data_IF_076543658552
#
_entry.id   IF_076543658552
#
_cell.length_a   1.000
_cell.length_b   1.000
_cell.length_c   1.000
_cell.angle_alpha   90.00
_cell.angle_beta   90.00
_cell.angle_gamma   90.00
#
_symmetry.space_group_name_H-M   'P 1'
#
loop_
_entity.id
_entity.type
_entity.pdbx_description
1 polymer ?
#
# COMPACT_ATOMS: atom_id res chain seq x y z
N UNK A 1 6.19 0.14 -26.86
CA UNK A 1 5.20 0.64 -26.78
C UNK A 1 4.28 0.45 -27.84
N UNK A 2 3.07 -0.71 -27.55
CA UNK A 2 2.18 -0.61 -28.88
C UNK A 2 1.57 0.85 -28.72
N UNK A 3 1.82 1.98 -30.08
CA UNK A 3 1.31 2.96 -29.92
C UNK A 3 -0.37 3.20 -29.98
N UNK A 4 -0.80 1.68 -30.25
CA UNK A 4 -2.08 2.14 -31.10
C UNK A 4 -3.15 2.14 -29.47
N UNK A 5 -2.70 2.13 -28.29
CA UNK A 5 -3.14 2.21 -27.15
C UNK A 5 -2.79 3.13 -26.18
N UNK A 6 -3.33 4.90 -26.32
CA UNK A 6 -2.28 5.96 -25.46
C UNK A 6 -2.55 5.69 -24.10
N UNK A 7 -3.16 4.59 -23.09
CA UNK A 7 -3.57 4.53 -21.62
C UNK A 7 -2.22 3.63 -21.62
N UNK A 8 -1.20 3.10 -22.41
CA UNK A 8 -0.57 1.97 -21.61
C UNK A 8 0.77 3.01 -20.56
N UNK A 9 0.59 2.12 -19.67
CA UNK A 9 1.63 2.90 -18.35
C UNK A 9 0.75 3.97 -17.72
N UNK A 10 -0.18 4.56 -18.13
CA UNK A 10 -1.09 5.47 -17.58
C UNK A 10 -1.49 4.74 -16.19
N UNK A 11 -1.73 5.94 -14.94
CA UNK A 11 -1.96 5.09 -13.58
C UNK A 11 -3.39 4.85 -13.69
N UNK A 12 -3.77 4.15 -13.17
CA UNK A 12 -5.47 4.01 -12.52
C UNK A 12 -5.54 4.91 -11.50
N UNK A 13 -6.61 5.89 -11.94
CA UNK A 13 -7.12 6.74 -10.29
C UNK A 13 -8.51 6.04 -10.55
N UNK A 14 -9.04 6.84 -8.56
CA UNK A 14 -9.87 6.17 -7.85
C UNK A 14 -11.25 6.32 -8.42
N UNK A 15 -11.46 6.77 -9.75
CA UNK A 15 -12.77 6.99 -10.15
C UNK A 15 -13.12 6.54 -11.41
N UNK A 16 -11.99 6.35 -11.87
CA UNK A 16 -11.69 4.83 -12.64
C UNK A 16 -12.16 3.56 -12.15
N UNK A 17 -11.27 3.38 -11.08
CA UNK A 17 -11.45 2.14 -10.36
C UNK A 17 -13.31 2.19 -9.79
N UNK A 18 -13.50 3.09 -9.61
CA UNK A 18 -14.92 2.99 -8.94
C UNK A 18 -15.50 2.68 -10.25
N UNK A 19 -15.69 3.17 -10.92
CA UNK A 19 -16.56 2.79 -12.71
C UNK A 19 -16.00 1.74 -12.90
N UNK A 20 -15.04 0.87 -12.84
CA UNK A 20 -14.53 -0.38 -13.53
C UNK A 20 -15.57 -1.34 -12.24
N UNK A 21 -15.49 -1.52 -11.06
CA UNK A 21 -16.10 -1.62 -10.27
C UNK A 21 -17.52 -2.12 -10.32
N UNK A 22 -18.16 -0.70 -10.56
CA UNK A 22 -19.68 -0.45 -10.88
C UNK A 22 -19.94 -0.99 -12.48
N UNK A 23 -19.07 -1.21 -13.10
CA UNK A 23 -19.30 -1.79 -14.43
C UNK A 23 -19.18 -3.26 -14.48
N UNK A 24 -18.84 -4.08 -13.89
CA UNK A 24 -18.19 -5.48 -13.38
C UNK A 24 -19.19 -5.72 -12.79
N UNK A 25 -19.94 -5.11 -11.40
CA UNK A 25 -21.17 -5.55 -11.06
C UNK A 25 -22.49 -5.13 -11.80
N UNK A 26 -22.38 -4.25 -12.13
CA UNK A 26 -23.52 -4.57 -13.48
C UNK A 26 -23.57 -5.33 -14.67
N UNK A 27 -22.42 -6.69 -14.65
CA UNK A 27 -22.19 -7.84 -15.61
C UNK A 27 -22.05 -7.27 -16.74
N UNK A 28 -21.25 -6.21 -17.27
CA UNK A 28 -20.88 -6.06 -18.40
C UNK A 28 -19.58 -6.96 -18.85
N UNK A 29 -19.35 -7.20 -19.84
CA UNK A 29 -18.61 -8.15 -20.92
C UNK A 29 -17.44 -7.00 -20.97
N UNK A 30 -15.94 -7.97 -20.17
CA UNK A 30 -15.06 -7.34 -20.29
C UNK A 30 -14.37 -6.10 -21.63
N UNK A 31 -14.91 -6.98 -22.75
CA UNK A 31 -14.20 -6.25 -23.71
C UNK A 31 -15.21 -4.83 -23.73
N UNK A 32 -16.05 -4.24 -23.31
CA UNK A 32 -16.67 -3.18 -23.38
C UNK A 32 -16.65 -2.21 -22.08
N UNK A 33 -16.20 -3.01 -21.45
CA UNK A 33 -15.52 -2.14 -20.23
C UNK A 33 -13.52 -1.56 -20.77
N UNK A 34 -13.61 -2.59 -21.40
CA UNK A 34 -11.77 -2.16 -22.05
C UNK A 34 -12.25 -0.59 -23.23
N UNK A 35 -13.01 -0.79 -23.78
CA UNK A 35 -13.87 0.41 -24.22
C UNK A 35 -13.77 1.76 -23.69
N UNK A 36 -15.26 1.18 -23.14
CA UNK A 36 -14.96 2.32 -21.80
C UNK A 36 -14.44 3.32 -21.47
N UNK A 37 -13.36 2.64 -20.61
CA UNK A 37 -12.26 2.95 -19.94
C UNK A 37 -11.16 3.56 -20.93
N UNK A 38 -11.08 3.23 -22.44
CA UNK A 38 -10.05 3.25 -23.24
C UNK A 38 -8.78 2.40 -22.75
N UNK A 39 -9.11 1.78 -22.49
CA UNK A 39 -7.87 0.43 -21.93
C UNK A 39 -7.79 -1.05 -22.46
N UNK A 40 -6.66 -1.57 -22.78
CA UNK A 40 -6.89 -3.14 -23.21
C UNK A 40 -7.20 -4.01 -22.56
N UNK A 41 -7.90 -4.93 -22.62
CA UNK A 41 -9.07 -6.38 -22.21
C UNK A 41 -7.63 -6.78 -20.62
N UNK A 42 -6.39 -6.75 -21.61
CA UNK A 42 -5.08 -7.39 -20.61
C UNK A 42 -5.23 -6.36 -18.74
N UNK A 43 -5.30 -5.07 -19.55
CA UNK A 43 -5.49 -3.74 -18.60
C UNK A 43 -6.75 -3.74 -17.56
N UNK A 44 -7.73 -4.26 -18.07
CA UNK A 44 -8.88 -4.33 -17.24
C UNK A 44 -8.73 -5.47 -16.04
N UNK A 45 -8.81 -6.89 -16.82
CA UNK A 45 -8.47 -8.38 -15.88
C UNK A 45 -6.88 -7.94 -15.08
N UNK A 46 -5.70 -7.00 -15.54
CA UNK A 46 -4.68 -6.60 -14.65
C UNK A 46 -5.36 -6.15 -12.99
N UNK A 47 -5.91 -5.42 -13.68
CA UNK A 47 -6.68 -4.40 -12.48
C UNK A 47 -7.73 -5.25 -11.37
N UNK A 48 -8.26 -5.58 -12.29
CA UNK A 48 -9.43 -6.70 -11.21
C UNK A 48 -8.28 -7.53 -10.70
N UNK A 49 -7.82 -8.08 -11.04
CA UNK A 49 -6.52 -9.15 -9.68
C UNK A 49 -6.02 -8.05 -8.38
N UNK A 50 -5.55 -7.22 -9.55
CA UNK A 50 -4.84 -6.21 -8.18
C UNK A 50 -6.14 -5.54 -7.20
N UNK A 51 -7.27 -5.47 -7.45
CA UNK A 51 -8.25 -5.22 -6.19
C UNK A 51 -8.73 -5.88 -5.74
N UNK A 52 -8.92 -7.51 -6.44
CA UNK A 52 -9.20 -8.70 -5.46
C UNK A 52 -8.01 -9.28 -4.71
N UNK A 53 -6.44 -8.79 -5.01
CA UNK A 53 -5.96 -8.88 -4.20
C UNK A 53 -5.52 -7.82 -2.61
N UNK A 54 -5.91 -6.24 -3.14
CA UNK A 54 -6.16 -5.59 -1.72
C UNK A 54 -7.44 -6.06 -0.75
N UNK A 55 -8.52 -5.72 -2.01
CA UNK A 55 -9.74 -6.63 -0.86
C UNK A 55 -9.05 -7.66 0.14
N UNK A 56 -8.09 -8.96 -0.15
CA UNK A 56 -8.01 -10.30 0.62
C UNK A 56 -6.47 -9.88 1.40
N UNK A 57 -5.83 -8.73 1.14
CA UNK A 57 -5.26 -8.44 1.75
C UNK A 57 -5.78 -7.28 3.44
N UNK A 58 -7.14 -6.70 3.04
CA UNK A 58 -7.63 -6.11 4.49
C UNK A 58 -8.54 -7.55 5.10
N UNK A 59 -8.58 -8.49 4.99
CA UNK A 59 -9.68 -9.49 5.46
C UNK A 59 -10.80 -10.02 4.81
N UNK A 60 -11.18 -9.65 3.83
CA UNK A 60 -12.34 -10.29 2.62
C UNK A 60 -11.78 -11.48 2.47
N UNK A 61 -12.41 -12.84 3.14
CA UNK A 61 -12.75 -14.01 2.00
C UNK A 61 -12.25 -14.17 0.71
N UNK A 62 -12.04 -15.01 -0.35
CA UNK A 62 -12.07 -15.76 -1.35
C UNK A 62 -13.69 -15.67 -1.96
N UNK A 63 -14.84 -16.41 -0.88
CA UNK A 63 -16.00 -15.79 -1.30
C UNK A 63 -16.96 -14.65 -1.20
N UNK A 64 -16.81 -13.31 -0.42
CA UNK A 64 -16.40 -12.12 -0.63
C UNK A 64 -15.84 -11.09 -1.86
N UNK A 65 -15.18 -11.81 -2.10
CA UNK A 65 -14.16 -11.12 -3.03
C UNK A 65 -15.27 -11.61 -4.58
N UNK A 66 -15.51 -13.03 -4.74
CA UNK A 66 -16.12 -13.82 -5.62
C UNK A 66 -17.47 -12.90 -5.87
N UNK A 67 -17.95 -12.68 -4.73
CA UNK A 67 -19.45 -12.00 -4.63
C UNK A 67 -19.77 -10.45 -5.56
N UNK A 68 -18.44 -9.59 -4.61
CA UNK A 68 -18.24 -8.04 -4.63
C UNK A 68 -17.76 -8.09 -6.57
N UNK A 69 -17.01 -8.69 -6.96
CA UNK A 69 -16.22 -8.37 -8.18
C UNK A 69 -17.14 -9.33 -9.35
N UNK A 70 -17.94 -10.39 -9.10
CA UNK A 70 -18.61 -11.42 -10.27
C UNK A 70 -17.46 -12.01 -11.21
N UNK A 71 -16.34 -11.94 -10.15
CA UNK A 71 -15.21 -13.48 -10.69
C UNK A 71 -15.13 -14.29 -10.63
N UNK A 72 -14.97 -15.45 -11.32
CA UNK A 72 -14.33 -16.73 -11.03
C UNK A 72 -14.05 -17.31 -9.88
N UNK A 73 -14.24 -18.25 -9.02
CA UNK A 73 -13.86 -18.58 -7.67
C UNK A 73 -12.24 -18.75 -8.41
N UNK A 74 -11.52 -19.17 -8.98
CA UNK A 74 -10.61 -20.23 -9.61
C UNK A 74 -9.38 -18.97 -9.94
N UNK A 75 -10.36 -18.09 -10.50
CA UNK A 75 -9.26 -16.50 -11.16
C UNK A 75 -8.99 -15.68 -9.30
N UNK A 76 -10.21 -15.67 -8.57
CA UNK A 76 -9.46 -15.14 -7.04
C UNK A 76 -8.41 -15.79 -6.40
N UNK A 77 -8.62 -17.55 -6.11
CA UNK A 77 -7.79 -18.56 -5.66
C UNK A 77 -6.59 -18.39 -6.49
N UNK A 78 -6.29 -17.66 -7.36
CA UNK A 78 -5.19 -18.21 -8.14
C UNK A 78 -4.26 -16.00 -7.83
N UNK A 79 -5.07 -15.17 -7.59
CA UNK A 79 -4.61 -13.95 -6.97
C UNK A 79 -3.88 -14.43 -5.44
N UNK A 80 -4.87 -14.92 -4.70
CA UNK A 80 -4.60 -15.12 -3.41
C UNK A 80 -3.39 -16.19 -3.43
N UNK A 81 -3.01 -17.25 -4.02
CA UNK A 81 -1.80 -18.24 -4.52
C UNK A 81 -0.54 -17.28 -4.46
N UNK A 82 -0.63 -15.96 -5.84
CA UNK A 82 0.17 -15.07 -5.75
C UNK A 82 0.62 -14.16 -4.97
N UNK A 83 -0.44 -13.94 -4.16
CA UNK A 83 -0.05 -12.92 -2.99
C UNK A 83 0.74 -13.76 -1.69
N UNK A 84 0.67 -14.71 -1.48
CA UNK A 84 1.39 -15.68 -0.82
C UNK A 84 2.89 -15.57 -1.31
N UNK A 85 3.23 -16.07 -2.29
CA UNK A 85 4.67 -16.08 -2.69
C UNK A 85 5.12 -15.03 -2.95
N UNK A 86 5.09 -13.70 -3.76
CA UNK A 86 5.48 -12.42 -3.50
C UNK A 86 5.87 -11.45 -2.27
N UNK A 87 4.93 -11.90 -1.18
CA UNK A 87 4.97 -11.40 -0.07
C UNK A 87 6.83 -12.22 0.66
N UNK A 88 6.96 -13.03 -0.25
CA UNK A 88 8.55 -13.76 -0.05
C UNK A 88 9.72 -13.32 -0.54
N UNK A 89 8.98 -12.37 -1.64
CA UNK A 89 9.92 -12.22 -2.41
C UNK A 89 10.52 -10.17 -2.08
N UNK A 90 9.32 -9.73 -1.46
CA UNK A 90 9.20 -8.37 -1.25
C UNK A 90 8.86 -8.15 0.26
N UNK A 91 9.70 -9.26 0.65
CA UNK A 91 9.85 -8.95 2.24
C UNK A 91 10.55 -7.15 2.76
N UNK A 92 9.58 -6.24 3.48
CA UNK A 92 9.94 -5.03 3.71
C UNK A 92 11.03 -5.72 4.43
N UNK A 93 12.51 -5.00 3.86
CA UNK A 93 13.28 -5.43 4.47
C UNK A 93 13.79 -4.83 5.34
N UNK A 94 14.28 -5.62 6.55
CA UNK A 94 14.10 -5.52 8.10
C UNK A 94 14.67 -4.07 8.23
N UNK A 95 15.79 -4.23 7.57
CA UNK A 95 16.47 -3.07 7.23
C UNK A 95 15.63 -1.61 7.42
N UNK A 96 14.81 -1.12 6.54
CA UNK A 96 13.80 -0.29 6.58
C UNK A 96 13.11 -0.03 8.15
N UNK A 97 12.66 -1.10 8.52
CA UNK A 97 11.52 -1.01 9.62
C UNK A 97 12.68 -0.77 10.88
N UNK A 98 13.60 -1.79 10.72
CA UNK A 98 14.88 -1.43 12.09
C UNK A 98 15.37 0.41 11.88
N UNK A 99 15.86 0.83 10.74
CA UNK A 99 15.91 2.27 10.62
C UNK A 99 14.82 3.34 10.93
N UNK A 100 14.05 2.67 11.01
CA UNK A 100 12.60 3.97 11.35
C UNK A 100 12.50 4.02 12.95
N UNK A 101 13.06 2.68 13.79
CA UNK A 101 13.25 2.46 15.11
C UNK A 101 13.98 2.96 15.32
N UNK A 102 15.54 3.14 15.00
CA UNK A 102 16.58 3.93 15.22
C UNK A 102 16.62 5.13 15.15
N UNK A 103 15.93 5.92 14.12
CA UNK A 103 15.45 7.41 14.25
C UNK A 103 14.36 7.69 15.70
N UNK A 104 13.50 6.76 15.95
CA UNK A 104 12.99 7.21 16.75
C UNK A 104 13.74 7.19 18.46
N UNK A 105 14.74 6.10 18.03
CA UNK A 105 15.85 6.25 19.66
C UNK A 105 16.84 7.15 19.80
N UNK A 106 17.36 6.81 18.55
CA UNK A 106 17.96 8.49 17.97
C UNK A 106 17.22 9.83 18.96
N UNK A 107 16.02 10.25 18.33
CA UNK A 107 15.43 11.31 19.37
C UNK A 107 15.41 11.56 20.11
N UNK A 108 14.84 10.41 20.72
CA UNK A 108 14.50 10.11 22.35
C UNK A 108 15.98 10.66 22.97
N UNK A 109 17.14 10.16 22.26
CA UNK A 109 18.43 10.35 23.72
C UNK A 109 18.80 11.57 23.15
N UNK A 110 18.57 12.26 22.09
CA UNK A 110 19.20 14.06 22.19
C UNK A 110 17.80 14.91 23.19
N UNK A 111 16.58 14.20 23.85
CA UNK A 111 15.83 14.86 24.40
C UNK A 111 15.88 14.82 25.61
N UNK A 112 16.73 13.69 26.14
CA UNK A 112 17.45 13.28 27.38
C UNK A 112 18.77 13.69 27.25
N UNK A 113 19.73 13.89 26.54
CA UNK A 113 20.80 14.23 26.76
C UNK A 113 20.60 16.06 26.80
N UNK A 114 19.45 17.33 26.29
CA UNK A 114 18.90 18.63 26.79
C UNK A 114 18.83 18.53 27.81
N UNK A 115 17.82 17.37 27.93
CA UNK A 115 17.43 17.66 29.62
C UNK A 115 18.80 17.93 31.09
N UNK A 116 19.41 16.18 30.98
CA UNK A 116 20.75 16.73 32.08
C UNK A 116 21.43 18.01 31.63
N UNK A 117 21.46 18.30 30.41
CA UNK A 117 22.64 19.82 29.92
C UNK A 117 21.61 20.89 31.14
N UNK A 118 20.82 21.29 30.96
CA UNK A 118 20.02 22.17 31.51
C UNK A 118 19.75 22.51 33.01
N UNK A 119 19.97 21.00 33.88
CA UNK A 119 19.93 20.36 35.56
C UNK A 119 21.16 20.97 35.85
N UNK A 120 21.72 21.85 35.24
CA UNK A 120 23.60 21.90 36.11
C UNK A 120 22.91 23.54 36.64
N UNK A 121 22.69 23.41 37.96
CA UNK A 121 22.91 24.83 38.43
C UNK A 121 24.16 25.00 38.89
N UNK A 122 24.78 25.94 38.33
CA UNK A 122 26.15 26.32 38.71
C UNK A 122 25.82 27.43 40.45
N UNK A 123 25.99 26.22 40.83
CA UNK A 123 25.49 27.26 42.91
C UNK A 123 27.19 27.43 42.95
N UNK A 124 27.85 28.75 42.35
CA UNK A 124 29.19 29.29 42.77
C UNK A 124 28.79 30.15 44.17
N UNK A 125 28.53 29.81 45.53
CA UNK A 125 28.44 30.50 46.51
C UNK A 125 29.86 30.51 46.60
N UNK A 126 29.83 32.38 46.71
CA UNK A 126 31.11 33.36 47.48
C UNK A 126 31.58 33.33 48.81
N UNK A 127 32.37 32.45 48.48
CA UNK A 127 33.69 32.45 50.16
C UNK A 127 33.51 33.75 50.37
N UNK A 128 33.04 34.03 51.69
CA UNK A 128 33.23 35.39 52.27
C UNK A 128 34.38 35.18 53.28
N UNK A 129 35.57 35.75 53.23
CA UNK A 129 37.00 35.65 54.19
C UNK A 129 36.39 36.67 55.17
N UNK A 130 36.25 35.91 56.45
CA UNK A 130 36.14 37.29 57.25
C UNK A 130 37.40 36.23 58.51
#
# INVERSE_FOLDING_TARGET
MDPSNPRVGVRWTRGEEAQLIASITAGKDIEDIAKEHGRKRGGITSRLRSIAGHMMEHGETVDDVCIALHMPREIVERVQQYSATTKNKHGVRPEKEALEVLKDIRTILVRIEARLSNDTPIHTAPNQIQ
#
